data_IF_476534558403
#
_entry.id   IF_476534558403
#
_cell.length_a   1.000
_cell.length_b   1.000
_cell.length_c   1.000
_cell.angle_alpha   90.00
_cell.angle_beta   90.00
_cell.angle_gamma   90.00
#
_symmetry.space_group_name_H-M   'P 1'
#
loop_
_entity.id
_entity.type
_entity.pdbx_description
1 polymer ?
#
# COMPACT_ATOMS: atom_id res chain seq x y z
N UNK A 1 -72.81 -55.01 27.36
CA UNK A 1 -72.65 -55.40 29.08
C UNK A 1 -71.39 -54.96 29.21
N UNK A 2 -70.96 -53.69 29.96
CA UNK A 2 -71.36 -53.24 31.16
C UNK A 2 -70.68 -51.94 31.27
N UNK A 3 -71.35 -50.76 31.59
CA UNK A 3 -70.82 -49.49 31.47
C UNK A 3 -70.32 -49.49 32.96
N UNK A 4 -69.16 -49.24 33.23
CA UNK A 4 -68.71 -48.38 34.45
C UNK A 4 -67.76 -46.97 34.27
N UNK A 5 -68.94 -46.09 34.50
CA UNK A 5 -68.59 -44.62 34.55
C UNK A 5 -68.23 -44.37 35.77
N UNK A 6 -66.94 -43.81 35.79
CA UNK A 6 -66.06 -43.08 36.80
C UNK A 6 -65.78 -41.50 36.95
N UNK A 7 -67.21 -41.26 37.55
CA UNK A 7 -66.97 -40.03 37.95
C UNK A 7 -65.89 -39.06 38.74
N UNK A 8 -64.95 -38.65 38.04
CA UNK A 8 -64.15 -37.44 39.17
C UNK A 8 -64.36 -36.22 39.54
N UNK A 9 -64.49 -35.95 40.85
CA UNK A 9 -64.66 -34.92 41.47
C UNK A 9 -63.78 -33.99 40.73
N UNK A 10 -64.11 -32.56 40.75
CA UNK A 10 -63.47 -31.33 40.48
C UNK A 10 -63.53 -31.06 42.23
N UNK A 11 -62.51 -30.99 42.96
CA UNK A 11 -62.10 -30.24 44.03
C UNK A 11 -60.76 -29.16 43.40
N UNK A 12 -61.58 -27.92 43.78
CA UNK A 12 -60.82 -26.87 43.56
C UNK A 12 -59.69 -26.91 44.79
N UNK A 13 -58.47 -26.76 43.83
CA UNK A 13 -57.58 -25.65 44.27
C UNK A 13 -56.98 -24.75 43.72
N UNK A 14 -57.04 -23.63 44.52
CA UNK A 14 -56.83 -22.53 44.69
C UNK A 14 -54.99 -22.30 44.02
N UNK A 15 -54.75 -21.45 42.48
CA UNK A 15 -53.72 -21.12 42.24
C UNK A 15 -53.11 -20.05 42.93
N UNK A 16 -51.95 -19.95 43.52
CA UNK A 16 -51.34 -18.75 44.20
C UNK A 16 -50.90 -18.57 42.77
N UNK A 17 -51.35 -16.95 42.90
CA UNK A 17 -51.11 -15.49 41.95
C UNK A 17 -49.66 -15.32 43.02
N UNK A 18 -48.11 -15.96 42.46
CA UNK A 18 -47.47 -15.07 42.67
C UNK A 18 -46.80 -14.34 41.63
N UNK A 19 -47.42 -12.75 42.02
CA UNK A 19 -46.74 -12.29 41.40
C UNK A 19 -45.41 -11.53 42.01
N UNK A 20 -44.23 -12.28 41.20
CA UNK A 20 -42.85 -11.91 41.52
C UNK A 20 -42.91 -10.68 41.16
N UNK A 21 -43.49 -9.57 41.58
CA UNK A 21 -42.65 -8.04 41.59
C UNK A 21 -41.01 -8.31 41.39
N UNK A 22 -40.24 -8.67 40.74
CA UNK A 22 -38.91 -8.53 40.56
C UNK A 22 -38.41 -6.57 40.57
N UNK A 23 -38.64 -6.32 41.75
CA UNK A 23 -38.56 -4.82 42.37
C UNK A 23 -37.07 -4.87 41.50
N UNK A 24 -36.67 -4.59 40.47
CA UNK A 24 -35.11 -4.61 40.22
C UNK A 24 -34.86 -3.39 41.03
N UNK A 25 -34.04 -3.68 42.15
CA UNK A 25 -33.26 -2.39 42.65
C UNK A 25 -32.86 -1.45 41.88
N UNK A 26 -33.30 0.15 41.05
CA UNK A 26 -32.46 0.85 40.73
C UNK A 26 -31.83 1.51 41.51
N UNK A 27 -30.62 1.18 42.11
CA UNK A 27 -29.66 2.05 43.16
C UNK A 27 -29.56 3.13 42.43
N UNK A 28 -30.69 4.21 43.61
CA UNK A 28 -30.13 5.25 42.86
C UNK A 28 -28.39 5.64 42.75
N UNK A 29 -28.41 6.11 42.36
CA UNK A 29 -26.75 6.11 42.04
C UNK A 29 -26.36 7.65 42.31
N UNK A 30 -26.01 7.92 43.64
CA UNK A 30 -25.67 8.76 44.23
C UNK A 30 -24.99 10.06 42.55
N UNK A 31 -25.49 11.25 42.74
CA UNK A 31 -25.26 12.01 41.34
C UNK A 31 -23.81 12.84 41.34
N UNK A 32 -23.08 12.65 42.92
CA UNK A 32 -21.73 12.62 42.49
C UNK A 32 -20.75 11.50 42.21
N UNK A 33 -21.74 10.15 42.48
CA UNK A 33 -20.86 8.81 41.86
C UNK A 33 -20.98 8.95 40.40
N UNK A 34 -22.23 9.56 39.79
CA UNK A 34 -22.97 9.62 38.46
C UNK A 34 -21.62 10.55 37.75
N UNK A 35 -21.02 11.49 38.28
CA UNK A 35 -20.30 12.64 37.71
C UNK A 35 -18.90 12.43 37.77
N UNK A 36 -18.58 11.51 38.58
CA UNK A 36 -17.34 10.88 38.97
C UNK A 36 -17.04 9.75 37.53
N UNK A 37 -18.08 9.10 37.41
CA UNK A 37 -18.10 7.96 36.19
C UNK A 37 -17.61 8.92 34.96
N UNK A 38 -18.71 9.31 34.88
CA UNK A 38 -18.76 10.36 33.07
C UNK A 38 -17.42 11.25 32.92
N UNK A 39 -16.76 11.65 34.69
CA UNK A 39 -14.95 12.34 34.14
C UNK A 39 -14.33 11.56 33.88
N UNK A 40 -13.92 10.32 34.44
CA UNK A 40 -13.31 8.70 33.83
C UNK A 40 -13.72 8.89 32.93
N UNK A 41 -14.34 8.53 32.17
CA UNK A 41 -14.62 7.99 31.01
C UNK A 41 -14.62 9.04 29.44
N UNK A 42 -14.60 10.32 30.16
CA UNK A 42 -13.76 11.39 29.87
C UNK A 42 -12.73 11.79 29.23
N UNK A 43 -12.02 11.53 30.41
CA UNK A 43 -10.45 11.25 30.50
C UNK A 43 -9.89 10.20 29.69
N UNK A 44 -10.21 9.07 29.89
CA UNK A 44 -10.24 7.83 28.94
C UNK A 44 -10.17 8.43 27.48
N UNK A 45 -11.60 8.80 27.22
CA UNK A 45 -11.72 9.00 25.96
C UNK A 45 -10.71 10.35 25.41
N UNK A 46 -10.18 10.91 25.91
CA UNK A 46 -9.17 12.33 26.08
C UNK A 46 -8.08 11.24 25.46
N UNK A 47 -7.68 10.44 26.81
CA UNK A 47 -6.51 9.70 26.49
C UNK A 47 -6.60 8.51 24.85
N UNK A 48 -7.15 8.10 24.58
CA UNK A 48 -7.53 7.94 24.08
C UNK A 48 -6.85 8.20 22.20
N UNK A 49 -7.99 9.87 22.27
CA UNK A 49 -8.26 10.44 21.17
C UNK A 49 -6.76 11.65 20.62
N UNK A 50 -5.83 11.56 21.99
CA UNK A 50 -4.53 12.11 21.95
C UNK A 50 -4.07 11.02 21.40
N UNK A 51 -3.63 9.82 21.82
CA UNK A 51 -2.85 8.67 21.16
C UNK A 51 -2.91 8.53 19.67
N UNK A 52 -4.16 8.78 19.24
CA UNK A 52 -4.87 8.25 17.90
C UNK A 52 -4.08 9.35 17.24
N UNK A 53 -4.38 11.34 17.74
CA UNK A 53 -3.83 11.96 17.21
C UNK A 53 -2.47 12.12 17.04
N UNK A 54 -1.77 11.70 17.82
CA UNK A 54 -0.29 11.04 17.83
C UNK A 54 0.08 10.32 16.49
N UNK A 55 0.15 9.11 16.41
CA UNK A 55 -0.14 8.63 15.76
C UNK A 55 -0.18 9.28 14.20
N UNK A 56 -1.73 9.49 13.88
CA UNK A 56 -1.57 10.71 13.03
C UNK A 56 -0.85 11.64 12.29
N UNK A 57 -0.37 11.84 13.82
CA UNK A 57 0.60 13.29 12.98
C UNK A 57 1.46 12.68 12.96
N UNK A 58 2.63 11.72 13.31
CA UNK A 58 3.41 11.03 12.96
C UNK A 58 3.38 10.02 11.22
N UNK A 59 2.03 9.90 11.35
CA UNK A 59 1.80 9.01 9.59
C UNK A 59 1.82 10.36 8.87
N UNK A 60 1.19 10.94 9.35
CA UNK A 60 1.42 12.39 8.07
C UNK A 60 2.76 13.05 8.07
N UNK A 61 3.51 12.76 9.14
CA UNK A 61 5.35 13.76 8.57
C UNK A 61 5.83 12.35 7.88
N UNK A 62 5.48 11.24 8.15
CA UNK A 62 6.33 10.26 6.95
C UNK A 62 5.48 10.33 5.34
N UNK A 63 3.90 10.41 5.28
CA UNK A 63 3.79 10.89 4.11
C UNK A 63 4.18 12.22 3.49
N UNK A 64 4.36 13.14 4.21
CA UNK A 64 4.65 14.80 3.78
C UNK A 64 6.20 14.10 3.51
N UNK A 65 7.24 13.46 3.95
CA UNK A 65 8.75 13.17 4.46
C UNK A 65 8.80 12.34 2.30
N UNK A 66 7.69 11.76 2.28
CA UNK A 66 7.75 10.94 0.95
C UNK A 66 7.19 11.39 -0.36
N UNK A 67 6.45 12.51 -0.16
CA UNK A 67 5.72 13.63 -1.17
C UNK A 67 6.90 14.51 -1.33
N UNK A 68 8.23 14.85 -0.89
CA UNK A 68 8.75 15.92 -0.83
C UNK A 68 9.98 15.34 -1.72
N UNK A 69 10.19 13.86 -1.15
CA UNK A 69 11.26 13.17 -1.46
C UNK A 69 11.08 12.65 -2.88
N UNK A 70 9.57 12.26 -3.18
CA UNK A 70 9.28 11.91 -5.20
C UNK A 70 8.73 12.87 -5.77
N UNK A 71 8.51 13.79 -4.89
CA UNK A 71 7.95 14.77 -5.85
C UNK A 71 8.36 15.32 -6.86
N UNK A 72 9.63 15.17 -7.69
CA UNK A 72 10.45 15.56 -8.64
C UNK A 72 9.85 14.25 -9.85
N UNK A 73 9.65 13.15 -9.08
CA UNK A 73 9.13 11.72 -9.72
C UNK A 73 8.23 12.15 -11.53
N UNK A 74 7.41 12.80 -11.34
CA UNK A 74 6.32 12.78 -12.77
C UNK A 74 7.50 13.74 -13.66
N UNK A 75 8.27 14.92 -13.31
CA UNK A 75 8.44 15.94 -14.10
C UNK A 75 9.56 15.07 -14.64
N UNK A 76 10.80 14.26 -13.77
CA UNK A 76 11.70 13.69 -14.15
C UNK A 76 11.51 12.24 -15.58
N UNK A 77 10.08 11.55 -15.26
CA UNK A 77 9.10 10.76 -16.43
C UNK A 77 9.61 11.67 -17.76
N UNK A 78 8.70 12.69 -17.58
CA UNK A 78 8.41 13.34 -18.75
C UNK A 78 9.85 13.59 -19.77
N UNK A 79 10.59 14.51 -18.60
CA UNK A 79 11.95 14.86 -19.08
C UNK A 79 12.79 13.59 -19.68
N UNK A 80 12.81 12.30 -19.25
CA UNK A 80 13.53 11.53 -19.83
C UNK A 80 12.71 11.21 -21.41
N UNK A 81 11.20 11.02 -21.39
CA UNK A 81 10.71 11.39 -22.59
C UNK A 81 11.52 12.20 -23.84
N UNK A 82 11.55 12.84 -23.85
CA UNK A 82 12.21 14.26 -24.22
C UNK A 82 13.83 13.55 -24.75
N UNK A 83 14.23 13.47 -23.39
CA UNK A 83 15.60 12.91 -23.33
C UNK A 83 15.61 11.45 -24.54
N UNK A 84 14.80 10.55 -24.48
CA UNK A 84 14.79 9.48 -25.92
C UNK A 84 14.33 9.94 -27.13
N UNK A 85 13.90 11.34 -27.68
CA UNK A 85 13.68 12.05 -28.56
C UNK A 85 14.83 12.50 -29.17
N UNK A 86 15.70 13.29 -28.22
CA UNK A 86 16.64 13.64 -28.28
C UNK A 86 18.13 12.95 -29.08
N UNK A 87 18.11 11.41 -28.03
CA UNK A 87 18.61 9.99 -28.10
C UNK A 87 18.50 9.63 -30.01
N UNK A 88 17.23 9.71 -30.09
CA UNK A 88 16.76 9.19 -31.60
C UNK A 88 17.21 10.11 -31.95
N UNK A 89 16.92 11.39 -32.19
CA UNK A 89 17.70 12.45 -33.24
C UNK A 89 19.10 12.60 -33.73
N UNK A 90 19.72 12.27 -32.77
CA UNK A 90 21.58 12.48 -32.51
C UNK A 90 21.61 10.66 -33.28
N UNK A 91 21.27 9.81 -33.31
CA UNK A 91 21.10 8.69 -34.20
C UNK A 91 20.98 8.51 -35.39
N UNK A 92 20.38 9.73 -35.93
CA UNK A 92 20.04 10.40 -37.32
C UNK A 92 21.30 10.85 -38.08
N UNK A 93 21.58 12.16 -37.09
CA UNK A 93 22.43 13.46 -37.61
C UNK A 93 23.24 13.96 -36.64
N UNK A 94 24.65 13.52 -36.50
CA UNK A 94 25.42 14.14 -35.38
C UNK A 94 25.60 15.38 -35.39
N UNK A 95 24.73 16.07 -33.92
CA UNK A 95 24.98 17.71 -33.55
C UNK A 95 25.46 17.93 -32.60
N UNK A 96 26.68 18.78 -32.74
CA UNK A 96 27.04 18.81 -31.34
C UNK A 96 26.63 19.67 -30.52
N UNK A 97 25.39 20.36 -30.85
CA UNK A 97 24.75 21.40 -29.65
C UNK A 97 23.71 20.64 -29.25
N UNK A 98 23.30 19.80 -30.18
CA UNK A 98 21.87 18.68 -29.31
C UNK A 98 23.01 17.51 -28.44
N UNK A 99 24.52 17.35 -28.94
CA UNK A 99 24.90 16.48 -27.42
C UNK A 99 24.99 17.22 -26.67
N UNK A 100 25.63 18.66 -26.78
CA UNK A 100 25.75 19.02 -25.26
C UNK A 100 24.63 19.50 -24.78
N UNK A 101 23.51 20.11 -25.20
CA UNK A 101 22.47 19.63 -24.73
C UNK A 101 21.43 18.64 -24.07
N UNK A 102 22.03 17.46 -24.58
CA UNK A 102 21.41 16.14 -24.22
C UNK A 102 22.94 15.63 -22.75
N UNK A 103 23.78 16.06 -22.63
CA UNK A 103 24.65 15.69 -21.67
C UNK A 103 24.38 16.89 -20.79
N UNK A 104 23.97 18.05 -21.21
CA UNK A 104 23.79 18.69 -19.90
C UNK A 104 22.47 18.02 -18.99
N UNK A 105 20.98 17.77 -19.86
CA UNK A 105 20.03 17.56 -19.15
C UNK A 105 20.55 16.55 -18.53
N UNK A 106 21.16 15.21 -18.92
CA UNK A 106 21.50 13.71 -18.20
C UNK A 106 22.16 14.36 -16.72
N UNK A 107 22.97 15.02 -16.89
CA UNK A 107 23.72 15.57 -15.80
C UNK A 107 22.61 15.81 -14.53
N UNK A 108 21.67 16.69 -14.82
CA UNK A 108 20.55 17.79 -14.58
C UNK A 108 20.02 16.04 -13.70
N UNK A 109 19.23 15.47 -14.34
CA UNK A 109 18.39 14.75 -14.12
C UNK A 109 19.08 13.62 -13.07
N UNK A 110 20.39 13.32 -13.37
CA UNK A 110 20.92 12.05 -11.96
C UNK A 110 21.14 13.22 -10.79
N UNK A 111 21.80 14.56 -10.87
CA UNK A 111 22.22 15.64 -9.77
C UNK A 111 20.23 15.11 -8.63
N UNK A 112 19.06 15.46 -9.35
CA UNK A 112 18.23 14.85 -8.93
C UNK A 112 17.46 14.21 -8.39
N UNK A 113 18.79 12.72 -9.30
CA UNK A 113 18.47 11.37 -8.44
C UNK A 113 18.01 10.22 -9.31
N UNK A 114 18.02 10.59 -10.37
CA UNK A 114 17.63 9.68 -11.94
C UNK A 114 19.07 8.69 -12.10
N UNK A 115 18.82 7.69 -11.83
CA UNK A 115 20.24 6.37 -12.20
C UNK A 115 19.23 5.66 -14.08
N UNK A 116 20.49 5.14 -14.24
CA UNK A 116 19.69 4.42 -15.80
C UNK A 116 20.24 2.95 -14.96
N UNK A 117 19.29 2.26 -15.40
CA UNK A 117 19.54 0.65 -14.80
C UNK A 117 20.77 -0.07 -15.41
N UNK A 118 21.42 -0.39 -14.77
CA UNK A 118 22.64 -1.55 -15.50
C UNK A 118 21.68 -2.81 -15.81
N UNK A 119 21.56 -3.28 -17.31
CA UNK A 119 20.66 -4.73 -17.55
C UNK A 119 22.02 -5.39 -18.56
N UNK A 120 22.59 -5.22 -19.01
CA UNK A 120 23.41 -6.27 -20.26
C UNK A 120 24.37 -6.95 -19.19
N UNK A 121 24.24 -8.35 -19.76
CA UNK A 121 25.03 -9.19 -18.64
C UNK A 121 24.95 -9.47 -17.45
N UNK A 122 24.01 -8.81 -17.04
CA UNK A 122 23.32 -9.23 -15.64
C UNK A 122 22.07 -9.55 -15.75
N UNK A 123 21.59 -10.00 -13.87
CA UNK A 123 20.78 -11.11 -13.88
C UNK A 123 19.25 -10.10 -14.04
N UNK A 124 18.66 -10.66 -14.17
CA UNK A 124 17.05 -10.19 -14.60
C UNK A 124 16.82 -10.01 -13.51
N UNK A 125 15.88 -9.08 -13.34
CA UNK A 125 15.21 -8.48 -12.18
C UNK A 125 14.07 -8.16 -12.59
N UNK A 126 13.06 -9.18 -12.28
CA UNK A 126 11.61 -8.60 -12.57
C UNK A 126 10.83 -7.32 -11.64
N UNK A 127 11.67 -6.82 -10.39
CA UNK A 127 11.36 -5.30 -9.66
C UNK A 127 11.52 -4.64 -10.78
N UNK A 128 12.64 -4.88 -11.33
CA UNK A 128 13.14 -3.36 -12.45
C UNK A 128 13.52 -3.53 -13.80
N UNK A 129 13.06 -4.64 -13.92
CA UNK A 129 12.75 -5.14 -15.68
C UNK A 129 11.98 -5.72 -15.97
N UNK A 130 11.31 -5.33 -17.27
CA UNK A 130 10.32 -5.80 -18.11
C UNK A 130 10.94 -6.91 -19.47
N UNK A 131 10.91 -8.49 -18.92
CA UNK A 131 11.44 -9.56 -20.23
C UNK A 131 10.23 -9.27 -21.38
N UNK A 132 10.41 -8.69 -22.61
CA UNK A 132 9.75 -8.42 -23.69
C UNK A 132 9.55 -9.84 -24.56
N UNK A 133 11.02 -10.19 -24.97
CA UNK A 133 11.51 -11.58 -25.73
C UNK A 133 12.48 -12.50 -25.12
N UNK A 134 12.09 -14.04 -24.84
CA UNK A 134 12.90 -14.78 -24.31
C UNK A 134 13.32 -15.64 -25.67
N UNK A 135 14.72 -15.76 -25.47
CA UNK A 135 16.04 -16.64 -26.12
C UNK A 135 16.30 -18.21 -25.44
N UNK A 136 16.96 -18.65 -26.24
CA UNK A 136 17.24 -19.77 -25.47
C UNK A 136 18.61 -19.80 -24.58
N UNK A 137 18.59 -20.15 -23.54
CA UNK A 137 19.99 -19.85 -22.71
C UNK A 137 21.41 -20.30 -24.23
N UNK A 138 22.67 -19.62 -23.89
CA UNK A 138 24.03 -20.20 -24.34
C UNK A 138 24.96 -20.08 -23.58
N UNK A 139 26.01 -20.50 -23.71
CA UNK A 139 27.76 -20.22 -23.20
C UNK A 139 27.89 -19.11 -22.51
N UNK A 140 27.60 -17.97 -23.61
CA UNK A 140 27.78 -16.78 -23.04
C UNK A 140 26.33 -16.21 -21.94
N UNK A 141 25.57 -16.55 -22.12
CA UNK A 141 23.98 -16.25 -21.14
C UNK A 141 23.40 -16.97 -20.77
N UNK A 142 23.96 -17.55 -19.61
CA UNK A 142 22.78 -18.53 -18.84
C UNK A 142 21.70 -18.35 -18.33
N UNK A 143 20.83 -18.96 -18.11
CA UNK A 143 19.19 -18.96 -18.08
C UNK A 143 19.14 -17.56 -16.74
N UNK A 144 18.19 -17.06 -17.14
CA UNK A 144 17.92 -16.01 -16.41
C UNK A 144 18.88 -14.52 -16.42
N UNK A 145 19.80 -14.62 -17.35
CA UNK A 145 20.69 -13.58 -17.74
C UNK A 145 19.99 -12.53 -18.88
N UNK A 146 20.37 -11.46 -19.02
CA UNK A 146 19.57 -10.09 -19.62
C UNK A 146 20.50 -9.98 -21.28
N UNK A 147 19.91 -10.43 -22.23
CA UNK A 147 21.21 -10.42 -23.24
C UNK A 147 21.22 -9.28 -23.94
N UNK A 148 20.26 -8.61 -23.70
CA UNK A 148 20.21 -7.41 -24.65
C UNK A 148 18.55 -6.23 -24.24
N UNK A 149 19.44 -5.17 -24.45
CA UNK A 149 18.32 -4.26 -23.80
C UNK A 149 17.49 -3.25 -24.70
N UNK A 150 16.44 -3.19 -25.37
CA UNK A 150 16.00 -3.37 -26.00
C UNK A 150 14.95 -1.40 -25.91
N UNK A 151 15.02 -1.00 -24.65
CA UNK A 151 14.53 0.42 -24.05
C UNK A 151 15.18 0.61 -22.62
N UNK A 152 16.42 1.33 -22.35
CA UNK A 152 16.46 1.77 -21.27
C UNK A 152 15.52 2.10 -20.04
N UNK A 153 15.75 1.48 -18.94
CA UNK A 153 15.37 1.25 -17.65
C UNK A 153 15.67 2.72 -16.76
N UNK A 154 15.29 3.37 -16.01
CA UNK A 154 15.51 4.72 -14.92
C UNK A 154 14.94 4.00 -13.95
N UNK A 155 15.80 4.70 -12.55
CA UNK A 155 15.05 4.52 -11.66
C UNK A 155 15.25 6.22 -11.17
N UNK A 156 14.26 6.85 -9.97
CA UNK A 156 14.61 8.10 -9.31
C UNK A 156 14.66 7.39 -7.66
N UNK A 157 15.91 7.88 -7.45
CA UNK A 157 16.13 7.50 -5.99
C UNK A 157 16.42 5.61 -5.93
N UNK A 158 15.76 5.33 -4.85
CA UNK A 158 15.35 3.85 -4.57
C UNK A 158 13.77 3.39 -5.39
N UNK A 159 13.59 4.20 -5.89
CA UNK A 159 12.34 3.94 -7.35
C UNK A 159 12.06 3.98 -8.36
N UNK A 160 11.50 2.48 -9.25
CA UNK A 160 11.64 2.13 -10.55
C UNK A 160 11.03 3.80 -11.65
N UNK A 161 11.84 4.88 -12.11
CA UNK A 161 10.99 5.43 -12.62
C UNK A 161 9.99 4.73 -13.99
N UNK A 162 11.10 4.42 -14.95
CA UNK A 162 10.85 3.48 -15.93
C UNK A 162 11.06 1.77 -16.18
N UNK A 163 10.59 0.72 -16.33
CA UNK A 163 11.25 -0.30 -16.35
C UNK A 163 11.96 -0.44 -17.74
N UNK A 164 13.44 -0.91 -17.70
CA UNK A 164 14.40 -1.53 -18.68
C UNK A 164 13.69 -2.64 -19.67
N UNK A 165 13.28 -2.68 -21.13
CA UNK A 165 12.54 -3.45 -21.48
C UNK A 165 13.70 -4.48 -22.23
N UNK A 166 13.92 -5.65 -21.85
CA UNK A 166 15.08 -6.29 -22.53
C UNK A 166 14.55 -7.91 -22.54
N UNK A 167 15.62 -8.78 -23.91
CA UNK A 167 15.60 -9.50 -23.52
C UNK A 167 16.29 -10.43 -22.69
N UNK A 168 15.71 -11.94 -22.63
CA UNK A 168 16.31 -12.75 -21.48
C UNK A 168 16.42 -14.22 -22.23
N UNK A 169 17.61 -14.61 -21.43
CA UNK A 169 17.55 -16.04 -21.58
C UNK A 169 16.69 -16.82 -20.69
N UNK A 170 16.30 -17.50 -21.55
CA UNK A 170 15.31 -18.67 -20.56
C UNK A 170 15.00 -19.64 -21.12
N UNK A 171 15.68 -20.80 -20.35
CA UNK A 171 14.75 -22.16 -20.41
C UNK A 171 13.00 -22.09 -20.87
N UNK A 172 12.56 -22.55 -22.14
CA UNK A 172 11.03 -22.79 -22.19
C UNK A 172 10.44 -24.21 -21.23
#
# INVERSE_FOLDING_TARGET
MDEEEVVVDYTSTEAPTEEEVVEEAVEEIDPLTEALQRAEAAEKEISYRDAEIQNVRKRLMSEKAIAIQYGGMGMARKMLTVLADIDRALAVNEDEGLTLIRTKMWSELSSDGVSKIETKGGKFDPTKMEAITTLPPSEDFPANTVIDELESGYMYKDRVLIPARVVVASEQ
#
